data_IF_575652364907
#
_entry.id   IF_575652364907
#
_cell.length_a   1.000
_cell.length_b   1.000
_cell.length_c   1.000
_cell.angle_alpha   90.00
_cell.angle_beta   90.00
_cell.angle_gamma   90.00
#
_symmetry.space_group_name_H-M   'P 1'
#
loop_
_entity.id
_entity.type
_entity.pdbx_description
1 polymer ?
#
# COMPACT_ATOMS: atom_id res chain seq x y z
N UNK A 1 68.41 -16.13 10.34
CA UNK A 1 67.28 -16.55 10.95
C UNK A 1 66.40 -15.77 11.24
N UNK A 2 67.53 -14.44 12.51
CA UNK A 2 66.97 -14.28 13.72
C UNK A 2 65.76 -13.03 12.64
N UNK A 3 66.50 -12.59 11.83
CA UNK A 3 65.71 -10.72 10.92
C UNK A 3 64.36 -11.70 10.72
N UNK A 4 64.14 -12.97 10.24
CA UNK A 4 62.62 -13.10 9.76
C UNK A 4 61.64 -13.75 10.60
N UNK A 5 62.02 -14.31 11.69
CA UNK A 5 61.48 -14.33 12.76
C UNK A 5 60.68 -12.84 13.12
N UNK A 6 61.59 -11.89 13.34
CA UNK A 6 61.08 -10.76 13.85
C UNK A 6 60.44 -9.54 13.20
N UNK A 7 60.74 -10.02 11.74
CA UNK A 7 59.75 -9.30 10.65
C UNK A 7 58.15 -9.97 10.83
N UNK A 8 58.16 -11.12 11.15
CA UNK A 8 57.15 -11.89 11.55
C UNK A 8 56.17 -11.63 12.54
N UNK A 9 56.52 -11.28 13.95
CA UNK A 9 56.23 -10.41 14.76
C UNK A 9 55.56 -9.35 14.98
N UNK A 10 56.61 -8.39 14.20
CA UNK A 10 55.95 -7.31 13.66
C UNK A 10 54.96 -7.31 12.47
N UNK A 11 54.56 -8.00 11.61
CA UNK A 11 53.56 -7.84 10.64
C UNK A 11 52.15 -8.65 12.00
N UNK A 12 52.48 -9.47 12.46
CA UNK A 12 51.63 -10.52 13.59
C UNK A 12 50.68 -9.17 14.49
N UNK A 13 51.89 -8.11 15.07
CA UNK A 13 51.30 -7.39 16.04
C UNK A 13 51.04 -5.84 15.13
N UNK A 14 51.17 -5.88 14.18
CA UNK A 14 50.33 -4.45 13.15
C UNK A 14 49.00 -5.03 12.43
N UNK A 15 48.78 -6.01 12.38
CA UNK A 15 48.07 -6.98 12.02
C UNK A 15 46.91 -7.36 12.92
N UNK A 16 47.64 -7.84 13.94
CA UNK A 16 46.13 -7.82 15.13
C UNK A 16 46.18 -6.44 15.82
N UNK A 17 46.76 -5.49 15.71
CA UNK A 17 46.18 -3.98 16.28
C UNK A 17 44.84 -3.61 15.17
N UNK A 18 45.22 -3.61 14.13
CA UNK A 18 44.39 -2.96 12.88
C UNK A 18 43.26 -3.90 12.85
N UNK A 19 43.03 -5.00 13.14
CA UNK A 19 42.12 -6.09 13.22
C UNK A 19 41.06 -5.32 14.59
N UNK A 20 42.18 -5.11 15.64
CA UNK A 20 41.16 -4.73 16.50
C UNK A 20 40.77 -3.27 16.39
N UNK A 21 41.26 -2.30 15.94
CA UNK A 21 40.86 -1.13 15.74
C UNK A 21 39.53 -1.28 14.43
N UNK A 22 40.32 -1.75 13.55
CA UNK A 22 38.71 -2.48 12.60
C UNK A 22 37.54 -2.70 13.13
N UNK A 23 37.33 -3.42 14.03
CA UNK A 23 36.37 -4.49 14.71
C UNK A 23 35.86 -3.85 15.32
N UNK A 24 36.44 -3.03 16.46
CA UNK A 24 35.85 -1.88 17.28
C UNK A 24 35.24 -0.67 16.54
N UNK A 25 35.52 -0.10 15.45
CA UNK A 25 35.26 0.84 14.80
C UNK A 25 33.73 0.05 13.50
N UNK A 26 33.89 -1.29 13.22
CA UNK A 26 32.69 -1.12 12.66
C UNK A 26 31.65 -1.87 13.54
N UNK A 27 32.19 -2.31 14.98
CA UNK A 27 30.69 -2.81 15.92
C UNK A 27 30.34 -1.71 16.19
N UNK A 28 30.84 -0.08 16.63
CA UNK A 28 29.91 1.01 16.66
C UNK A 28 28.66 1.26 14.86
N UNK A 29 29.73 0.80 13.78
CA UNK A 29 28.59 1.68 12.96
C UNK A 29 27.78 0.21 12.90
N UNK A 30 27.75 -0.45 12.78
CA UNK A 30 26.57 -1.63 13.49
C UNK A 30 25.79 -1.36 14.18
N UNK A 31 26.07 -0.52 15.19
CA UNK A 31 25.20 0.09 16.73
C UNK A 31 23.52 0.17 16.21
N UNK A 32 23.70 1.08 15.45
CA UNK A 32 22.40 2.21 15.07
C UNK A 32 21.74 0.30 14.17
N UNK A 33 22.10 -0.53 13.30
CA UNK A 33 21.69 -1.18 12.46
C UNK A 33 21.15 -2.71 13.37
N UNK A 34 21.80 -2.61 14.59
CA UNK A 34 21.56 -3.58 15.47
C UNK A 34 20.38 -3.25 16.80
N UNK A 35 20.44 -2.06 16.61
CA UNK A 35 19.26 -1.48 17.52
C UNK A 35 17.88 -1.75 17.45
N UNK A 36 17.21 -2.72 18.09
CA UNK A 36 16.35 -2.63 18.14
C UNK A 36 15.41 -0.85 18.43
N UNK A 37 14.42 -0.56 17.52
CA UNK A 37 13.61 0.56 17.97
C UNK A 37 13.83 1.17 19.54
N UNK A 38 14.23 2.16 19.49
CA UNK A 38 14.59 2.40 21.43
C UNK A 38 13.16 3.29 21.93
N UNK A 39 12.39 3.39 20.87
CA UNK A 39 11.44 4.12 21.02
C UNK A 39 10.12 3.25 21.09
N UNK A 40 9.13 3.36 22.48
CA UNK A 40 8.07 2.00 22.02
C UNK A 40 7.01 2.84 20.60
N UNK A 41 6.94 4.22 20.80
CA UNK A 41 6.55 4.82 19.69
C UNK A 41 6.58 4.70 17.95
N UNK A 42 7.89 4.53 17.89
CA UNK A 42 8.64 4.28 16.59
C UNK A 42 8.17 2.74 16.65
N UNK A 43 8.51 2.20 17.53
CA UNK A 43 8.25 0.62 17.41
C UNK A 43 6.76 0.38 16.95
N UNK A 44 5.77 1.12 17.54
CA UNK A 44 4.20 1.06 17.40
C UNK A 44 3.86 1.54 15.81
N UNK A 45 4.43 2.75 15.13
CA UNK A 45 4.75 3.34 13.79
C UNK A 45 4.78 1.77 12.84
N UNK A 46 6.21 1.27 13.24
CA UNK A 46 6.23 -0.27 12.31
C UNK A 46 5.47 -0.88 12.50
N UNK A 47 5.14 -1.33 13.19
CA UNK A 47 3.98 -2.42 14.04
C UNK A 47 2.68 -2.22 12.60
N UNK A 48 2.43 -1.09 13.00
CA UNK A 48 1.08 -0.06 12.18
C UNK A 48 1.25 -0.30 10.63
N UNK A 49 2.71 0.12 10.21
CA UNK A 49 2.70 0.18 8.98
C UNK A 49 3.10 -1.48 8.20
N UNK A 50 3.57 -2.26 8.67
CA UNK A 50 3.42 -3.84 8.96
C UNK A 50 2.04 -4.06 8.70
N UNK A 51 1.04 -3.90 9.37
CA UNK A 51 -0.20 -4.39 9.59
C UNK A 51 -0.66 -3.76 8.51
N UNK A 52 -0.96 -2.71 8.23
CA UNK A 52 -1.44 -2.17 6.86
C UNK A 52 -0.77 -2.76 5.53
N UNK A 53 0.49 -2.77 5.16
CA UNK A 53 0.77 -3.86 4.20
C UNK A 53 -0.36 -5.09 3.86
N UNK A 54 -0.07 -5.75 5.09
CA UNK A 54 -0.79 -6.90 4.77
C UNK A 54 -2.24 -7.08 4.82
N UNK A 55 -2.86 -5.78 5.24
CA UNK A 55 -4.37 -5.51 4.91
C UNK A 55 -4.69 -4.96 3.71
N UNK A 56 -3.46 -3.83 2.87
CA UNK A 56 -3.78 -3.34 1.87
C UNK A 56 -4.01 -3.92 0.68
N UNK A 57 -3.57 -5.51 0.32
CA UNK A 57 -3.60 -6.28 -0.56
C UNK A 57 -4.67 -7.00 -1.00
N UNK A 58 -4.95 -6.49 -2.06
CA UNK A 58 -6.41 -7.72 -2.81
C UNK A 58 -7.14 -6.52 -3.19
N UNK A 59 -7.60 -5.54 -3.41
CA UNK A 59 -8.39 -4.42 -3.59
C UNK A 59 -9.84 -4.16 -3.20
N UNK A 60 -10.33 -5.84 -2.08
CA UNK A 60 -11.61 -6.01 -1.76
C UNK A 60 -11.92 -5.26 -0.95
N UNK A 61 -12.55 -5.40 0.12
CA UNK A 61 -12.69 -4.80 1.42
C UNK A 61 -12.50 -5.46 2.54
N UNK A 62 -11.63 -4.74 3.45
CA UNK A 62 -10.46 -5.63 4.46
C UNK A 62 -11.61 -6.06 4.99
N UNK A 63 -10.87 -7.08 5.71
CA UNK A 63 -12.09 -7.53 6.51
C UNK A 63 -13.44 -8.29 6.66
N UNK A 64 -13.86 -7.98 5.52
CA UNK A 64 -15.34 -8.38 4.95
C UNK A 64 -16.04 -9.53 5.78
N UNK A 65 -17.24 -9.17 6.36
CA UNK A 65 -17.91 -9.87 6.59
C UNK A 65 -18.95 -10.63 6.02
N UNK A 66 -19.42 -11.72 5.95
CA UNK A 66 -20.74 -11.96 4.98
C UNK A 66 -21.79 -10.92 4.84
N UNK A 67 -21.95 -10.20 6.06
CA UNK A 67 -23.15 -9.05 6.11
C UNK A 67 -23.10 -8.18 5.49
N UNK A 68 -21.75 -7.36 5.56
CA UNK A 68 -20.58 -5.96 4.79
C UNK A 68 -21.02 -6.25 3.61
N UNK A 69 -21.17 -7.23 2.56
CA UNK A 69 -20.82 -7.79 1.69
C UNK A 69 -22.16 -7.34 1.25
N UNK A 70 -23.16 -8.10 1.55
CA UNK A 70 -24.43 -8.21 1.73
C UNK A 70 -25.65 -6.47 1.62
N UNK A 71 -24.81 -5.84 2.44
CA UNK A 71 -25.02 -4.25 2.51
C UNK A 71 -24.76 -3.81 1.33
N UNK A 72 -23.08 -3.99 1.18
CA UNK A 72 -22.37 -3.29 0.00
C UNK A 72 -23.17 -3.07 -1.14
N UNK A 73 -23.67 -4.47 -1.32
CA UNK A 73 -24.55 -5.71 -2.80
C UNK A 73 -25.91 -4.66 -3.07
N UNK A 74 -26.54 -4.81 -2.06
CA UNK A 74 -28.09 -4.19 -1.83
C UNK A 74 -28.16 -2.34 -2.12
N UNK A 75 -26.60 -1.56 -1.61
CA UNK A 75 -26.77 -0.38 -1.69
C UNK A 75 -26.36 0.35 -3.10
N UNK A 76 -25.30 -0.48 -3.96
CA UNK A 76 -24.94 -1.20 -5.23
C UNK A 76 -26.56 -1.26 -6.12
N UNK A 77 -27.21 -1.88 -5.50
CA UNK A 77 -29.12 -1.94 -6.70
C UNK A 77 -29.58 -0.83 -6.13
N UNK A 78 -29.33 -0.60 -5.14
CA UNK A 78 -30.42 0.88 -5.28
C UNK A 78 -30.08 1.84 -5.95
N UNK A 79 -28.57 2.22 -5.95
CA UNK A 79 -27.60 3.13 -6.77
C UNK A 79 -28.13 2.97 -8.37
N UNK A 80 -28.09 1.77 -8.79
CA UNK A 80 -28.17 1.00 -9.61
C UNK A 80 -29.40 1.56 -10.46
N UNK A 81 -30.38 1.39 -9.70
CA UNK A 81 -31.84 1.42 -10.10
C UNK A 81 -32.65 3.60 -10.17
N UNK A 82 -31.55 4.32 -9.03
CA UNK A 82 -31.68 5.74 -9.22
C UNK A 82 -30.92 5.99 -9.98
N UNK A 83 -30.05 5.82 -10.50
CA UNK A 83 -29.70 6.40 -11.37
C UNK A 83 -29.38 5.63 -13.28
N UNK A 84 -30.36 5.18 -13.35
CA UNK A 84 -30.89 4.63 -14.63
C UNK A 84 -29.87 3.56 -15.02
N UNK A 85 -28.81 2.58 -14.18
CA UNK A 85 -28.57 1.52 -14.09
C UNK A 85 -29.09 0.25 -14.27
N UNK A 86 -30.04 0.23 -14.93
CA UNK A 86 -30.62 -1.17 -14.96
C UNK A 86 -29.86 -2.22 -15.78
N UNK A 87 -29.98 -3.57 -14.70
CA UNK A 87 -29.47 -4.86 -15.53
C UNK A 87 -29.21 -4.95 -17.12
N UNK A 88 -28.14 -4.64 -17.62
CA UNK A 88 -27.61 -4.71 -18.81
C UNK A 88 -27.34 -3.08 -19.49
N UNK A 89 -27.56 -2.21 -18.78
CA UNK A 89 -26.96 -0.97 -18.97
C UNK A 89 -25.74 -0.84 -18.57
N UNK A 90 -24.59 -0.31 -19.59
CA UNK A 90 -23.26 0.14 -19.33
C UNK A 90 -22.99 1.21 -19.16
N UNK A 91 -23.03 1.69 -17.78
CA UNK A 91 -23.13 2.44 -16.89
C UNK A 91 -21.44 3.58 -17.23
N UNK A 92 -20.37 3.15 -18.59
CA UNK A 92 -19.42 3.23 -19.07
C UNK A 92 -20.25 4.21 -19.71
N UNK A 93 -20.54 4.11 -20.84
CA UNK A 93 -21.46 4.42 -22.23
C UNK A 93 -22.48 5.35 -22.01
N UNK A 94 -21.88 6.90 -22.30
CA UNK A 94 -22.84 7.88 -22.65
C UNK A 94 -24.62 7.33 -22.79
N UNK A 95 -25.95 8.05 -22.52
CA UNK A 95 -26.71 7.32 -23.39
C UNK A 95 -27.03 7.75 -24.67
N UNK A 96 -27.53 6.77 -25.58
CA UNK A 96 -27.95 7.60 -27.00
C UNK A 96 -29.28 8.43 -26.93
N UNK A 97 -29.33 9.52 -27.12
CA UNK A 97 -30.66 10.46 -27.22
C UNK A 97 -31.60 9.88 -28.88
N UNK A 98 -32.77 9.54 -28.71
CA UNK A 98 -33.57 9.92 -29.66
C UNK A 98 -34.95 10.79 -29.47
N UNK A 99 -35.22 11.71 -30.29
CA UNK A 99 -35.98 12.82 -30.09
C UNK A 99 -37.09 12.61 -30.73
N UNK A 100 -38.26 12.19 -30.57
CA UNK A 100 -39.33 11.43 -30.89
C UNK A 100 -39.97 13.05 -31.30
N UNK A 101 -40.38 13.16 -32.74
CA UNK A 101 -40.94 14.30 -33.26
C UNK A 101 -42.02 14.27 -32.48
N UNK A 102 -42.72 15.72 -32.20
CA UNK A 102 -43.63 16.43 -31.23
C UNK A 102 -44.94 16.09 -32.35
N UNK A 103 -46.11 15.24 -31.79
CA UNK A 103 -46.78 15.67 -32.79
C UNK A 103 -48.07 16.95 -31.82
N UNK A 104 -47.91 18.52 -32.74
CA UNK A 104 -48.58 19.19 -32.01
C UNK A 104 -50.17 18.99 -32.36
N UNK A 105 -50.73 19.25 -31.55
CA UNK A 105 -52.42 18.90 -30.88
C UNK A 105 -53.07 20.18 -32.25
N UNK A 106 -53.88 19.74 -33.15
CA UNK A 106 -54.44 21.01 -33.82
C UNK A 106 -54.74 22.25 -32.63
N UNK A 107 -54.38 23.26 -32.75
CA UNK A 107 -55.60 24.23 -31.82
C UNK A 107 -56.89 24.69 -32.51
N UNK A 108 -58.14 24.25 -31.82
CA UNK A 108 -59.20 24.53 -31.87
C UNK A 108 -59.32 26.08 -31.92
N UNK A 109 -59.08 27.18 -33.06
CA UNK A 109 -60.32 27.96 -33.11
C UNK A 109 -61.56 27.92 -33.26
N UNK A 110 -62.01 28.61 -32.15
CA UNK A 110 -63.40 28.30 -32.55
C UNK A 110 -63.81 29.91 -33.11
N UNK A 111 -64.60 30.20 -34.46
CA UNK A 111 -65.04 31.11 -34.80
C UNK A 111 -66.45 30.95 -34.47
#
# INVERSE_FOLDING_TARGET
MVMKEMAATRIFMNVSSNLRVSAKRNFGVCAPALQKVSDPIQQLFLDKLRDYKTKSSGGKLVDSTPEIEREWKQELGKLAKQYGGSEGADMTKFPDFKFADVKLDPINLQE
#
